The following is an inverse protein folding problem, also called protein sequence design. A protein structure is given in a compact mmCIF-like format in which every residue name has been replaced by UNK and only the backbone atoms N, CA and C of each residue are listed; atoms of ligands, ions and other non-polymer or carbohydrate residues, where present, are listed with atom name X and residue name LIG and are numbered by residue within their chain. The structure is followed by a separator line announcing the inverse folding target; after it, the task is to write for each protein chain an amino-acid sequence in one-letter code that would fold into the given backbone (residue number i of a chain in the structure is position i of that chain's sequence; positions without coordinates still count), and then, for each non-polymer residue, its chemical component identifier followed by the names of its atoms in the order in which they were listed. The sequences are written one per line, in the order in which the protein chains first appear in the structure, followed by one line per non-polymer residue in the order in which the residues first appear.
data_IF_013641907320
#
_entry.id   IF_013641907320
#
_cell.length_a   1.000
_cell.length_b   1.000
_cell.length_c   1.000
_cell.angle_alpha   90.00
_cell.angle_beta   90.00
_cell.angle_gamma   90.00
#
_symmetry.space_group_name_H-M   'P 1'
#
loop_
_entity.id
_entity.type
_entity.pdbx_description
1 polymer ?
#
# COMPACT_ATOMS: atom_id res chain seq x y z
N UNK A 1 9.90 18.66 6.14
CA UNK A 1 8.59 17.47 4.86
C UNK A 1 8.08 16.81 5.80
N UNK A 2 6.83 16.42 5.27
CA UNK A 2 6.02 15.74 5.86
C UNK A 2 5.76 14.59 4.73
N UNK A 3 5.75 13.45 4.98
CA UNK A 3 5.66 12.27 4.46
C UNK A 3 4.14 11.74 4.04
N UNK A 4 4.00 11.80 2.65
CA UNK A 4 2.40 12.09 1.76
C UNK A 4 1.93 10.26 1.40
N UNK A 5 0.88 9.96 0.81
CA UNK A 5 0.24 9.04 0.29
C UNK A 5 1.41 9.26 -1.04
N UNK A 6 1.23 10.17 -1.67
CA UNK A 6 1.87 10.05 -3.14
C UNK A 6 3.40 9.54 -2.86
N UNK A 7 4.39 9.66 -1.66
CA UNK A 7 5.73 9.76 -1.55
C UNK A 7 5.77 8.18 -1.56
N UNK A 8 4.61 7.62 -0.70
CA UNK A 8 4.82 5.77 -0.93
C UNK A 8 4.33 4.94 -1.89
N UNK A 9 3.40 6.11 -2.22
CA UNK A 9 2.89 5.07 -3.75
C UNK A 9 3.65 5.17 -4.73
N UNK A 10 4.61 6.29 -5.06
CA UNK A 10 5.99 6.06 -5.76
C UNK A 10 7.04 5.25 -5.45
N UNK A 11 6.81 4.75 -4.26
CA UNK A 11 8.16 4.04 -3.63
C UNK A 11 7.67 2.91 -3.99
N UNK A 12 6.09 2.25 -3.75
CA UNK A 12 5.72 0.86 -4.30
C UNK A 12 5.81 0.49 -5.47
N UNK A 13 5.76 1.56 -6.19
CA UNK A 13 5.75 1.71 -8.22
C UNK A 13 7.57 1.82 -8.17
N UNK A 14 8.16 2.18 -7.84
CA UNK A 14 9.57 2.63 -8.01
C UNK A 14 10.45 0.83 -7.95
N UNK A 15 10.19 0.56 -6.51
CA UNK A 15 11.04 -0.52 -6.17
C UNK A 15 10.34 -2.34 -6.44
N UNK A 16 11.28 -2.54 -7.04
CA UNK A 16 10.92 -4.17 -7.46
C UNK A 16 11.42 -5.09 -6.56
N UNK A 17 11.91 -5.22 -5.63
CA UNK A 17 12.75 -6.39 -4.63
C UNK A 17 12.47 -6.06 -2.99
N UNK A 18 12.52 -4.77 -3.08
CA UNK A 18 12.32 -4.05 -1.40
C UNK A 18 11.71 -3.46 -1.04
N UNK A 19 10.47 -4.11 -0.69
CA UNK A 19 9.65 -3.30 -0.02
C UNK A 19 9.57 -2.82 1.36
N UNK A 20 10.39 -2.39 2.40
CA UNK A 20 10.25 -2.74 3.61
C UNK A 20 10.52 -1.06 3.95
N UNK A 21 9.85 -0.70 5.02
CA UNK A 21 9.81 0.96 5.29
C UNK A 21 11.38 1.54 5.87
N UNK A 22 12.09 0.54 5.99
CA UNK A 22 13.83 0.66 6.21
C UNK A 22 14.44 1.03 4.73
N UNK A 23 14.27 0.14 3.73
CA UNK A 23 14.63 0.46 2.66
C UNK A 23 14.36 2.27 1.90
N UNK A 24 12.40 1.89 2.47
CA UNK A 24 12.36 3.58 2.12
C UNK A 24 13.18 5.01 3.00
N UNK A 25 13.08 4.48 3.93
CA UNK A 25 14.15 5.76 4.71
C UNK A 25 15.46 5.75 4.24
N UNK A 26 16.58 4.48 4.26
CA UNK A 26 17.30 4.84 3.89
C UNK A 26 17.69 6.13 2.45
N UNK A 27 16.35 6.11 1.20
CA UNK A 27 16.35 6.23 0.24
C UNK A 27 15.71 8.13 0.55
N UNK A 28 15.47 8.51 1.56
CA UNK A 28 14.87 9.74 1.92
C UNK A 28 16.04 10.07 3.27
N UNK A 29 16.38 11.54 2.72
CA UNK A 29 17.33 12.00 3.26
C UNK A 29 16.80 12.62 4.54
N UNK A 30 15.46 12.94 4.87
CA UNK A 30 14.79 13.62 6.56
C UNK A 30 13.68 12.85 6.83
N UNK A 31 13.61 11.72 6.54
CA UNK A 31 12.34 11.10 6.87
C UNK A 31 12.91 9.59 7.55
N UNK A 32 12.99 9.17 8.59
CA UNK A 32 13.14 8.26 9.50
C UNK A 32 12.36 7.01 9.18
N UNK A 33 12.22 5.44 9.48
CA UNK A 33 11.37 4.68 9.12
C UNK A 33 9.64 4.94 10.00
N UNK A 34 11.01 5.62 11.47
CA UNK A 34 9.50 5.29 12.65
C UNK A 34 8.42 6.18 12.06
N UNK A 35 8.27 7.45 11.30
CA UNK A 35 7.90 8.05 10.75
C UNK A 35 6.98 7.72 9.78
N UNK A 36 7.47 7.24 8.91
CA UNK A 36 6.61 5.88 7.74
C UNK A 36 6.17 5.56 8.39
N UNK A 37 6.29 4.33 9.44
CA UNK A 37 5.63 3.58 10.30
C UNK A 37 4.65 4.07 11.26
N UNK A 38 4.59 5.85 11.92
CA UNK A 38 3.07 6.21 12.19
C UNK A 38 2.32 6.90 11.39
N UNK A 39 3.09 7.47 9.76
CA UNK A 39 1.95 7.49 8.42
C UNK A 39 1.04 6.12 8.31
N UNK A 40 2.23 5.00 8.23
CA UNK A 40 1.31 3.93 7.86
C UNK A 40 -0.09 3.24 8.84
N UNK A 41 0.44 3.72 10.28
CA UNK A 41 -0.56 3.67 11.05
C UNK A 41 -1.67 3.97 11.15
N UNK A 42 -2.04 5.75 11.12
CA UNK A 42 -2.77 6.42 11.22
C UNK A 42 -3.71 6.59 9.95
N UNK A 43 -2.62 6.22 8.47
CA UNK A 43 -3.47 6.80 7.24
C UNK A 43 -4.47 5.26 7.05
N UNK A 44 -5.79 6.23 6.64
CA UNK A 44 -7.42 5.51 6.39
C UNK A 44 -7.16 5.16 5.10
N UNK A 45 -6.73 3.92 4.84
CA UNK A 45 -6.45 3.30 2.87
C UNK A 45 -8.18 2.68 3.07
N UNK A 46 -9.55 3.72 2.52
CA UNK A 46 -10.40 3.02 2.54
C UNK A 46 -10.72 2.33 0.82
N UNK A 47 -11.83 1.22 0.76
CA UNK A 47 -11.93 0.86 -0.60
C UNK A 47 -12.33 1.95 -1.72
N UNK A 48 -13.32 2.66 -0.38
CA UNK A 48 -14.02 3.77 -1.34
C UNK A 48 -13.15 4.71 -1.91
N UNK A 49 -11.49 4.92 -0.99
CA UNK A 49 -10.47 5.65 -1.89
C UNK A 49 -9.73 4.84 -3.31
N UNK A 50 -9.62 3.79 -3.07
CA UNK A 50 -9.69 3.24 -4.87
C UNK A 50 -10.32 3.00 -5.46
N UNK A 51 -12.13 3.15 -5.14
CA UNK A 51 -12.93 3.36 -6.04
C UNK A 51 -12.90 4.52 -6.99
N UNK A 52 -12.77 4.97 -5.91
CA UNK A 52 -12.63 6.89 -6.71
C UNK A 52 -11.63 7.09 -7.64
N UNK A 53 -11.08 6.52 -7.67
CA UNK A 53 -9.37 6.83 -8.54
C UNK A 53 -9.31 6.01 -9.80
N UNK A 54 -9.95 4.42 -9.52
CA UNK A 54 -10.37 3.78 -10.91
C UNK A 54 -11.64 3.35 -11.66
N UNK A 55 -12.72 4.02 -11.07
CA UNK A 55 -14.23 3.80 -11.66
C UNK A 55 -13.70 4.30 -13.28
N UNK A 56 -13.45 5.55 -13.66
CA UNK A 56 -13.33 6.23 -14.85
C UNK A 56 -12.31 5.45 -15.81
N UNK A 57 -11.48 4.24 -15.38
CA UNK A 57 -10.71 3.69 -15.57
C UNK A 57 -11.33 2.33 -16.17
N UNK A 58 -12.50 1.84 -15.78
CA UNK A 58 -13.37 0.46 -16.12
C UNK A 58 -14.40 0.58 -17.35
N UNK A 59 -13.94 0.21 -18.58
CA UNK A 59 -14.68 0.18 -19.63
C UNK A 59 -15.83 -0.51 -19.62
N UNK A 60 -16.72 -0.16 -19.50
CA UNK A 60 -18.02 -0.99 -19.69
C UNK A 60 -18.89 -1.61 -20.95
N UNK A 61 -18.84 -2.55 -21.29
CA UNK A 61 -19.17 -3.54 -22.11
C UNK A 61 -20.30 -4.14 -22.01
N UNK A 62 -21.74 -4.55 -22.61
CA UNK A 62 -23.38 -4.84 -22.46
C UNK A 62 -22.70 -6.12 -22.95
N UNK A 63 -21.33 -6.90 -23.43
CA UNK A 63 -20.99 -8.52 -23.30
C UNK A 63 -19.71 -8.63 -22.57
N UNK A 64 -19.78 -7.51 -21.73
CA UNK A 64 -18.71 -7.41 -20.55
C UNK A 64 -19.02 -8.57 -19.64
N UNK A 65 -18.18 -9.43 -18.70
CA UNK A 65 -17.96 -10.41 -17.47
C UNK A 65 -17.58 -9.99 -16.45
N UNK A 66 -17.89 -9.81 -15.30
CA UNK A 66 -17.45 -9.65 -14.37
C UNK A 66 -17.00 -10.65 -13.18
N UNK A 67 -15.50 -11.34 -13.39
CA UNK A 67 -15.38 -12.25 -12.60
C UNK A 67 -14.84 -11.44 -11.07
N UNK A 68 -15.56 -11.95 -10.37
CA UNK A 68 -15.23 -12.20 -8.90
C UNK A 68 -14.79 -13.71 -8.36
N UNK A 69 -13.86 -13.50 -7.60
CA UNK A 69 -12.51 -14.33 -6.80
C UNK A 69 -12.08 -14.22 -5.41
N UNK A 70 -11.96 -15.15 -4.14
CA UNK A 70 -11.96 -14.54 -3.27
C UNK A 70 -10.42 -15.05 -3.02
N UNK A 71 -9.38 -14.35 -2.50
CA UNK A 71 -7.85 -14.20 -2.33
C UNK A 71 -7.30 -14.17 -0.89
N UNK A 72 -6.86 -15.20 -0.30
CA UNK A 72 -6.40 -15.14 0.72
C UNK A 72 -4.67 -14.67 1.02
N UNK A 73 -4.28 -13.99 1.80
CA UNK A 73 -3.48 -13.50 2.07
C UNK A 73 -2.70 -14.08 3.14
N UNK A 74 -2.16 -15.11 2.61
CA UNK A 74 -1.15 -15.97 3.81
C UNK A 74 0.09 -15.25 4.51
N UNK A 75 -0.31 -14.92 5.75
CA UNK A 75 0.45 -14.22 6.66
C UNK A 75 1.22 -15.03 7.58
N UNK A 76 1.95 -16.38 7.16
CA UNK A 76 2.61 -17.21 8.02
C UNK A 76 3.58 -17.24 9.22
N UNK A 77 4.16 -15.61 8.70
CA UNK A 77 5.30 -14.91 9.31
C UNK A 77 4.40 -14.09 10.53
N UNK A 78 3.31 -13.79 10.28
CA UNK A 78 2.76 -12.72 11.26
C UNK A 78 3.11 -12.79 12.80
N UNK A 79 2.96 -14.20 13.01
CA UNK A 79 3.12 -14.76 14.38
C UNK A 79 4.87 -13.89 14.96
N UNK A 80 5.90 -13.79 14.04
CA UNK A 80 7.33 -13.76 14.10
C UNK A 80 7.16 -11.49 14.15
N UNK A 81 6.53 -11.75 14.01
CA UNK A 81 5.94 -9.78 14.27
C UNK A 81 5.57 -9.98 15.56
N UNK A 82 6.53 -9.05 16.75
CA UNK A 82 6.22 -9.23 17.68
C UNK A 82 5.02 -8.63 18.34
N UNK A 83 4.42 -7.28 17.32
CA UNK A 83 3.02 -6.44 17.47
C UNK A 83 2.06 -7.08 17.23
N UNK A 84 2.21 -8.26 16.08
CA UNK A 84 0.85 -8.78 15.44
C UNK A 84 0.22 -10.10 17.27
N UNK A 85 -1.43 -9.90 17.57
CA UNK A 85 -1.63 -10.72 18.29
C UNK A 85 -2.32 -11.51 17.33
#
# INVERSE_FOLDING_TARGET
MKFTKLDYCQYLLSSQINYTITNLAEHLENISHDKINYFLKKEKLTPRLLWDNVKDVIMTDDNGYVIFDDSVLDKRYSEKIEIVR
#
